data_IF_924465285442
#
_entry.id   IF_924465285442
#
_cell.length_a   1.000
_cell.length_b   1.000
_cell.length_c   1.000
_cell.angle_alpha   90.00
_cell.angle_beta   90.00
_cell.angle_gamma   90.00
#
_symmetry.space_group_name_H-M   'P 1'
#
loop_
_entity.id
_entity.type
_entity.pdbx_description
1 polymer ?
#
# COMPACT_ATOMS: atom_id res chain seq x y z
N UNK A 1 0.27 -21.86 8.11
CA UNK A 1 0.74 -20.85 7.03
C UNK A 1 1.11 -19.67 7.28
N UNK A 2 2.05 -19.23 6.42
CA UNK A 2 2.41 -17.48 7.30
C UNK A 2 1.16 -16.42 6.42
N UNK A 3 -0.06 -16.19 6.72
CA UNK A 3 -1.25 -15.79 6.54
C UNK A 3 -0.69 -14.21 6.67
N UNK A 4 -0.32 -13.96 7.19
CA UNK A 4 0.61 -12.06 7.53
C UNK A 4 1.23 -12.20 6.34
N UNK A 5 2.31 -12.68 5.49
CA UNK A 5 2.73 -12.84 4.19
C UNK A 5 1.32 -12.42 3.46
N UNK A 6 0.30 -13.02 3.00
CA UNK A 6 -0.75 -12.94 1.48
C UNK A 6 -1.67 -11.72 2.02
N UNK A 7 -1.46 -10.95 0.55
CA UNK A 7 -2.13 -9.68 0.61
C UNK A 7 -3.98 -9.86 0.40
N UNK A 8 -4.62 -8.66 0.61
CA UNK A 8 -6.61 -9.25 0.74
C UNK A 8 -6.25 -8.90 -0.76
N UNK A 9 -6.04 -8.41 -2.15
CA UNK A 9 -5.60 -8.18 -2.77
C UNK A 9 -4.57 -7.88 -3.68
N UNK A 10 -4.43 -8.47 -5.08
CA UNK A 10 -3.04 -7.94 -5.60
C UNK A 10 -3.53 -7.53 -7.07
N UNK A 11 -2.80 -6.27 -7.54
CA UNK A 11 -3.51 -5.63 -8.53
C UNK A 11 -2.11 -5.15 -9.60
N UNK A 12 -2.33 -4.90 -10.65
CA UNK A 12 -1.57 -4.07 -11.24
C UNK A 12 -0.68 -2.86 -11.50
N UNK A 13 -1.67 -2.07 -10.65
CA UNK A 13 -1.29 -0.37 -9.95
C UNK A 13 -2.13 -0.18 -9.17
N UNK A 14 -1.87 0.71 -7.88
CA UNK A 14 -2.24 1.75 -7.69
C UNK A 14 -3.70 2.49 -7.80
N UNK A 15 -2.89 2.82 -9.26
CA UNK A 15 -3.94 3.69 -10.51
C UNK A 15 -4.97 2.68 -11.02
N UNK A 16 -4.78 1.28 -10.80
CA UNK A 16 -6.18 0.62 -11.02
C UNK A 16 -7.05 0.12 -10.03
N UNK A 17 -6.99 0.76 -8.88
CA UNK A 17 -7.87 0.44 -7.49
C UNK A 17 -9.36 1.42 -7.79
N UNK A 18 -10.14 0.29 -7.11
CA UNK A 18 -11.43 1.42 -7.46
C UNK A 18 -11.89 2.07 -5.89
N UNK A 19 -11.18 2.86 -5.83
CA UNK A 19 -11.31 4.06 -4.59
C UNK A 19 -12.98 4.72 -4.20
N UNK A 20 -13.52 4.90 -5.60
CA UNK A 20 -15.07 5.28 -5.13
C UNK A 20 -15.65 4.06 -4.90
N UNK A 21 -15.45 2.91 -5.34
CA UNK A 21 -16.50 1.78 -4.61
C UNK A 21 -15.86 1.35 -2.73
N UNK A 22 -14.53 2.01 -2.83
CA UNK A 22 -14.16 1.54 -1.48
C UNK A 22 -14.62 2.62 -0.44
N UNK A 23 -14.69 3.50 -0.92
CA UNK A 23 -15.43 4.58 -0.36
C UNK A 23 -16.67 4.29 0.14
N UNK A 24 -17.75 3.87 -0.74
CA UNK A 24 -18.97 3.36 -0.41
C UNK A 24 -18.78 2.02 0.10
N UNK A 25 -18.21 0.99 0.11
CA UNK A 25 -17.80 -0.26 0.98
C UNK A 25 -17.71 0.57 2.90
N UNK A 26 -17.33 1.69 2.75
CA UNK A 26 -17.12 2.38 3.77
C UNK A 26 -15.51 2.56 4.50
N UNK A 27 -14.77 2.62 3.71
CA UNK A 27 -13.28 2.69 4.08
C UNK A 27 -13.26 4.40 3.77
N UNK A 28 -12.35 4.71 4.94
CA UNK A 28 -11.88 6.38 5.21
C UNK A 28 -10.55 6.56 5.48
N UNK A 29 -9.69 5.85 5.34
CA UNK A 29 -8.53 6.00 5.60
C UNK A 29 -7.30 5.18 4.37
N UNK A 30 -6.51 5.54 4.05
CA UNK A 30 -5.59 5.02 2.71
C UNK A 30 -3.94 5.38 3.54
N UNK A 31 -3.65 4.53 3.53
CA UNK A 31 -1.96 4.86 3.86
C UNK A 31 -1.07 3.81 2.70
N UNK A 32 -0.22 4.66 2.02
CA UNK A 32 0.40 4.52 1.14
C UNK A 32 2.04 4.16 1.21
N UNK A 33 2.32 3.37 0.57
CA UNK A 33 3.85 2.92 0.29
C UNK A 33 4.05 4.20 -1.10
N UNK A 34 5.49 4.70 -1.18
CA UNK A 34 5.48 5.77 -2.19
C UNK A 34 6.30 5.03 -3.24
N UNK A 35 7.76 4.49 -3.14
CA UNK A 35 8.69 4.14 -3.75
C UNK A 35 8.31 3.11 -4.53
N UNK A 36 7.94 2.56 -6.12
CA UNK A 36 7.59 1.86 -6.95
C UNK A 36 6.04 1.23 -6.55
N UNK A 37 5.45 2.06 -5.74
CA UNK A 37 3.89 2.04 -5.44
C UNK A 37 3.24 2.92 -6.05
N UNK A 38 3.47 4.09 -6.07
CA UNK A 38 2.61 5.51 -6.70
C UNK A 38 3.86 6.10 -7.66
N UNK A 39 5.21 6.43 -7.67
CA UNK A 39 6.05 6.28 -8.45
C UNK A 39 7.13 5.46 -8.91
N UNK A 40 7.91 5.69 -10.09
CA UNK A 40 9.30 5.05 -9.83
C UNK A 40 10.20 5.27 -8.42
N UNK A 41 11.20 4.50 -8.23
CA UNK A 41 11.64 4.84 -7.10
C UNK A 41 12.73 6.15 -7.11
N UNK A 42 12.37 7.20 -6.14
CA UNK A 42 13.20 8.14 -6.16
C UNK A 42 12.77 9.10 -6.60
N UNK A 43 11.52 8.90 -7.50
CA UNK A 43 10.59 9.92 -8.50
C UNK A 43 10.40 10.93 -7.65
N UNK A 44 10.04 12.29 -8.14
CA UNK A 44 9.03 13.06 -7.46
C UNK A 44 7.22 12.52 -7.51
N UNK A 45 6.58 13.39 -7.04
CA UNK A 45 5.30 12.80 -7.53
C UNK A 45 5.00 13.57 -8.72
N UNK A 46 4.31 12.71 -9.80
CA UNK A 46 3.92 13.12 -11.51
C UNK A 46 2.56 13.43 -11.17
N UNK A 47 2.18 13.59 -12.28
CA UNK A 47 0.63 14.18 -12.43
C UNK A 47 -0.42 12.95 -12.50
N UNK A 48 -0.04 12.00 -12.33
CA UNK A 48 -1.36 10.24 -12.04
C UNK A 48 -1.59 10.72 -10.71
N UNK A 49 0.25 11.10 -9.86
CA UNK A 49 -0.07 10.65 -8.19
C UNK A 49 -1.18 12.05 -7.64
N UNK A 50 -0.39 13.47 -8.21
CA UNK A 50 -1.18 14.45 -7.88
C UNK A 50 -2.69 14.41 -8.34
N UNK A 51 -3.26 14.26 -9.73
CA UNK A 51 -4.72 14.16 -10.08
C UNK A 51 -5.58 12.67 -8.63
N UNK A 52 -4.68 11.30 -8.31
CA UNK A 52 -4.89 10.59 -7.66
C UNK A 52 -5.43 10.91 -6.03
N UNK A 53 -4.60 11.82 -5.84
CA UNK A 53 -4.39 12.84 -4.69
C UNK A 53 -5.20 13.32 -4.55
N UNK A 54 -5.79 14.34 -5.31
CA UNK A 54 -7.03 15.33 -5.53
C UNK A 54 -7.71 14.47 -5.77
N UNK A 55 -8.47 13.59 -6.16
CA UNK A 55 -9.82 12.91 -6.33
C UNK A 55 -10.43 12.21 -4.99
N UNK A 56 -9.06 11.39 -4.07
CA UNK A 56 -9.24 11.06 -3.23
C UNK A 56 -9.80 11.72 -1.93
N UNK A 57 -9.14 13.29 -1.75
CA UNK A 57 -9.70 14.19 -0.93
C UNK A 57 -11.00 14.58 -1.45
N UNK A 58 -11.34 14.87 -3.01
CA UNK A 58 -12.83 15.07 -3.42
C UNK A 58 -13.65 13.79 -2.50
N UNK A 59 -13.64 13.07 -2.79
CA UNK A 59 -14.02 11.46 -2.06
C UNK A 59 -14.09 11.50 -1.09
N UNK A 60 -13.35 12.58 -0.13
CA UNK A 60 -13.56 12.22 1.61
C UNK A 60 -12.24 11.27 2.21
N UNK A 61 -11.78 10.51 1.36
CA UNK A 61 -10.43 10.00 2.14
C UNK A 61 -9.39 10.74 3.02
N UNK A 62 -9.37 9.89 3.94
CA UNK A 62 -7.80 10.74 4.68
C UNK A 62 -6.36 10.08 4.04
N UNK A 63 -5.25 10.31 3.51
CA UNK A 63 -4.79 10.18 2.89
C UNK A 63 -3.06 10.28 3.77
N UNK A 64 -2.18 9.14 3.90
CA UNK A 64 -1.19 9.49 4.63
C UNK A 64 0.11 8.63 3.83
N UNK A 65 1.36 8.77 3.78
CA UNK A 65 2.57 8.87 3.47
C UNK A 65 3.15 7.67 4.48
N UNK A 66 3.27 6.32 4.22
CA UNK A 66 4.59 5.24 4.95
C UNK A 66 5.34 5.13 4.84
N UNK A 67 6.63 5.54 4.39
CA UNK A 67 7.78 5.06 3.87
C UNK A 67 9.02 4.42 5.11
N UNK A 68 9.54 3.99 4.44
CA UNK A 68 11.28 3.43 5.42
C UNK A 68 12.20 4.49 5.08
N UNK A 69 12.22 5.16 3.93
CA UNK A 69 12.52 6.41 3.46
C UNK A 69 13.83 7.56 4.21
N UNK A 70 14.55 8.38 4.22
CA UNK A 70 14.55 9.40 4.59
C UNK A 70 13.64 10.43 4.51
N UNK A 71 13.12 11.74 5.27
CA UNK A 71 12.55 12.54 5.23
C UNK A 71 12.74 13.19 3.96
N UNK A 72 14.12 13.88 3.37
CA UNK A 72 13.79 14.50 2.60
C UNK A 72 13.62 13.73 1.22
N UNK A 73 13.46 12.75 1.12
CA UNK A 73 13.07 11.43 0.08
C UNK A 73 11.31 11.41 0.03
N UNK A 74 10.54 10.95 1.55
CA UNK A 74 9.38 11.36 1.46
C UNK A 74 8.79 12.62 1.13
N UNK A 75 9.60 13.97 1.53
CA UNK A 75 9.25 14.78 1.45
C UNK A 75 8.75 15.64 0.02
N UNK A 76 10.26 15.30 -0.95
CA UNK A 76 10.02 15.84 -1.88
C UNK A 76 9.18 15.45 -2.72
N UNK A 77 8.27 13.88 -2.51
CA UNK A 77 7.26 13.38 -3.12
C UNK A 77 5.98 14.72 -2.97
N UNK A 78 5.43 14.46 -1.29
CA UNK A 78 4.90 15.03 -0.67
C UNK A 78 4.39 16.87 -0.75
N UNK A 79 5.83 17.34 -0.97
CA UNK A 79 5.55 18.94 -1.62
C UNK A 79 4.58 18.94 -2.92
N UNK A 80 4.17 18.24 -3.54
CA UNK A 80 2.81 17.97 -4.29
C UNK A 80 1.59 17.86 -4.04
N UNK A 81 1.56 16.82 -3.31
CA UNK A 81 0.09 15.81 -2.65
C UNK A 81 -0.29 16.62 -1.09
N UNK A 82 0.63 17.19 -0.34
CA UNK A 82 0.07 18.10 0.76
C UNK A 82 -0.83 17.09 1.50
N UNK A 83 -0.70 15.61 1.99
CA UNK A 83 -0.89 14.63 3.45
C UNK A 83 -0.28 14.69 3.98
N UNK A 84 -0.70 13.98 5.41
CA UNK A 84 0.51 13.60 6.12
C UNK A 84 1.33 12.79 5.96
N UNK A 85 2.43 12.15 6.48
CA UNK A 85 3.47 11.49 6.52
C UNK A 85 4.42 10.97 7.77
N UNK A 86 4.66 9.69 7.31
CA UNK A 86 5.91 9.00 8.42
C UNK A 86 6.89 8.66 7.20
N UNK A 87 7.94 8.94 8.08
CA UNK A 87 9.33 8.44 6.84
C UNK A 87 10.55 7.50 8.41
N UNK A 88 11.14 6.95 8.07
CA UNK A 88 11.67 5.89 8.88
C UNK A 88 10.99 4.93 9.69
N UNK A 89 9.66 4.48 8.71
CA UNK A 89 8.94 4.34 9.47
C UNK A 89 8.72 2.83 10.38
N UNK A 90 9.86 1.95 9.87
CA UNK A 90 10.27 1.17 10.58
C UNK A 90 9.51 -0.32 10.23
N UNK A 91 9.19 -0.22 9.13
CA UNK A 91 8.18 -1.74 8.16
C UNK A 91 9.07 -2.87 7.95
N UNK A 92 8.65 -3.90 8.47
CA UNK A 92 6.96 -3.89 8.98
C UNK A 92 6.71 -3.88 10.57
N UNK A 93 7.19 -3.26 11.03
CA UNK A 93 7.11 -2.89 12.31
C UNK A 93 5.28 -2.84 12.33
N UNK A 94 4.23 -3.18 13.21
CA UNK A 94 3.39 -2.74 12.93
C UNK A 94 2.72 -1.17 13.70
N UNK A 95 3.92 -0.74 14.41
CA UNK A 95 3.98 0.74 15.16
C UNK A 95 3.40 1.67 14.52
N UNK A 96 4.03 2.00 13.12
CA UNK A 96 3.89 3.00 12.14
C UNK A 96 3.13 3.34 11.63
N UNK A 97 2.11 1.72 11.48
CA UNK A 97 0.68 2.05 10.59
C UNK A 97 -0.79 1.95 11.60
N UNK A 98 -0.03 1.86 12.98
CA UNK A 98 -1.26 2.05 14.38
C UNK A 98 -1.08 3.51 14.51
N UNK A 99 0.19 3.99 14.02
CA UNK A 99 0.49 5.39 14.12
C UNK A 99 -0.03 6.29 13.24
N UNK A 100 -0.14 6.01 12.04
CA UNK A 100 -0.59 6.34 10.85
C UNK A 100 -2.53 6.62 11.37
N UNK A 101 -3.17 5.20 11.52
CA UNK A 101 -4.45 5.38 11.66
C UNK A 101 -4.98 6.42 12.42
N UNK A 102 -3.94 6.13 13.65
CA UNK A 102 -4.17 7.24 14.96
C UNK A 102 -4.36 9.04 14.22
N UNK A 103 -3.44 9.01 13.75
CA UNK A 103 -2.92 10.74 12.44
C UNK A 103 -4.14 10.91 11.88
N UNK A 104 -4.80 9.74 11.42
CA UNK A 104 -5.76 10.16 9.74
C UNK A 104 -7.44 9.71 10.56
N UNK A 105 -7.76 9.31 12.38
CA UNK A 105 -8.65 9.64 12.69
C UNK A 105 -9.41 8.37 12.19
N UNK A 106 -8.50 7.06 11.77
CA UNK A 106 -9.28 5.66 11.46
C UNK A 106 -8.66 4.77 12.42
N UNK A 107 -9.52 3.61 12.04
CA UNK A 107 -9.29 2.04 12.70
C UNK A 107 -8.64 1.21 11.14
N UNK A 108 -8.91 -0.18 11.82
CA UNK A 108 -8.58 -1.46 10.97
C UNK A 108 -9.63 -2.15 10.37
N UNK A 109 -11.01 -1.41 10.73
CA UNK A 109 -12.25 -1.69 10.27
C UNK A 109 -12.50 -1.05 8.80
N UNK A 110 -11.39 0.26 8.74
CA UNK A 110 -11.87 1.47 7.65
C UNK A 110 -10.83 1.81 6.94
N UNK A 111 -9.58 1.18 7.61
CA UNK A 111 -8.31 1.74 6.73
C UNK A 111 -7.64 0.59 5.68
N UNK A 112 -7.05 1.10 4.99
CA UNK A 112 -6.97 0.40 3.59
C UNK A 112 -5.15 0.98 3.51
N UNK A 113 -4.05 -0.49 3.34
CA UNK A 113 -2.79 0.23 3.24
C UNK A 113 -2.76 -0.29 1.50
N UNK A 114 -1.68 0.07 0.65
CA UNK A 114 -1.41 0.11 -0.36
C UNK A 114 -0.01 0.27 -1.10
N UNK A 115 1.05 -1.12 -1.02
CA UNK A 115 2.35 -0.77 -1.20
C UNK A 115 2.70 -2.09 -2.33
N UNK A 116 3.58 -1.96 -2.34
CA UNK A 116 4.42 -3.15 -3.42
C UNK A 116 5.57 -4.20 -2.94
N UNK A 117 5.90 -4.28 -1.94
CA UNK A 117 6.44 -5.26 -1.26
C UNK A 117 5.64 -6.14 -0.48
N UNK A 118 6.13 -7.58 -0.12
CA UNK A 118 5.15 -7.99 0.81
C UNK A 118 6.24 -8.07 1.70
N UNK A 119 7.30 -8.34 2.29
CA UNK A 119 8.17 -8.52 3.39
C UNK A 119 7.72 -7.82 4.29
N UNK A 120 7.80 -5.72 3.92
CA UNK A 120 7.34 -4.84 4.46
C UNK A 120 6.49 -4.45 4.38
N UNK A 121 5.36 -4.03 3.21
CA UNK A 121 3.97 -3.73 3.30
C UNK A 121 2.96 -4.33 3.58
N UNK A 122 2.73 -5.52 2.67
CA UNK A 122 1.97 -6.66 3.33
C UNK A 122 1.86 -6.75 4.76
N UNK A 123 3.23 -7.27 5.02
CA UNK A 123 3.41 -8.06 6.21
C UNK A 123 2.97 -7.41 7.42
N UNK A 124 3.39 -5.88 7.06
CA UNK A 124 3.52 -4.78 8.55
C UNK A 124 1.78 -4.53 8.16
N UNK A 125 1.33 -4.12 7.50
CA UNK A 125 -0.28 -4.02 7.39
C UNK A 125 -0.92 -4.86 7.92
N UNK A 126 -0.67 -6.23 8.08
CA UNK A 126 -1.10 -7.23 8.56
C UNK A 126 -1.19 -7.81 9.68
N UNK A 127 0.12 -7.55 10.02
CA UNK A 127 0.54 -7.37 11.61
C UNK A 127 -0.19 -6.44 12.10
N UNK A 128 -0.43 -4.97 11.80
CA UNK A 128 -1.74 -3.99 12.36
C UNK A 128 -2.86 -4.07 12.10
N UNK A 129 -3.28 -5.58 11.18
CA UNK A 129 -4.65 -5.38 11.23
C UNK A 129 -5.32 -5.03 10.36
N UNK A 130 -5.05 -4.37 9.03
CA UNK A 130 -5.49 -3.31 8.15
C UNK A 130 -5.10 -4.11 6.84
N UNK A 131 -6.19 -3.95 6.10
CA UNK A 131 -6.56 -4.19 4.89
C UNK A 131 -5.63 -4.18 4.40
N UNK A 132 -4.98 -4.96 2.96
CA UNK A 132 -4.03 -4.62 2.35
C UNK A 132 -3.95 -5.27 0.75
N UNK A 133 -3.71 -3.96 -0.02
CA UNK A 133 -4.31 -4.15 -1.67
C UNK A 133 -2.16 -3.99 -1.87
N UNK A 134 -1.68 -5.35 -2.15
CA UNK A 134 -0.41 -5.21 -2.82
C UNK A 134 -0.71 -4.93 -4.25
N UNK A 135 0.53 -3.88 -5.16
CA UNK A 135 0.36 -3.40 -6.71
C UNK A 135 1.91 -4.41 -6.93
N UNK A 136 1.83 -4.26 -8.22
CA UNK A 136 2.81 -4.74 -9.38
C UNK A 136 3.88 -3.32 -8.95
N UNK A 137 5.14 -3.65 -8.66
CA UNK A 137 6.49 -2.32 -8.58
C UNK A 137 5.77 -1.82 -10.20
N UNK A 138 6.51 -0.37 -10.01
CA UNK A 138 6.15 0.38 -11.37
C UNK A 138 7.69 0.55 -12.33
N UNK A 139 8.45 -0.06 -11.44
CA UNK A 139 10.07 -0.13 -12.18
C UNK A 139 10.31 -1.26 -11.71
N UNK A 140 11.42 -2.71 -12.56
CA UNK A 140 12.16 -3.43 -11.64
C UNK A 140 13.64 -2.63 -11.68
N UNK A 141 14.29 -2.05 -12.07
CA UNK A 141 15.15 -1.55 -11.89
C UNK A 141 14.80 -1.12 -10.27
N UNK A 142 15.62 -1.92 -8.94
CA UNK A 142 15.55 -1.60 -7.30
C UNK A 142 17.33 -1.94 -6.82
N UNK A 143 17.49 -1.94 -5.84
CA UNK A 143 18.64 -2.37 -5.35
C UNK A 143 18.79 -3.48 -5.16
N UNK A 144 20.50 -4.47 -5.05
CA UNK A 144 20.28 -5.24 -5.46
C UNK A 144 20.02 -6.27 -4.10
N UNK A 145 19.59 -5.98 -3.04
CA UNK A 145 18.56 -6.27 -1.75
C UNK A 145 17.69 -6.47 -2.24
N UNK A 146 17.08 -5.36 -2.60
CA UNK A 146 15.13 -5.69 -2.86
C UNK A 146 15.14 -6.35 -4.12
N UNK A 147 16.20 -6.66 -5.18
CA UNK A 147 16.12 -8.16 -5.95
C UNK A 147 16.16 -9.19 -5.14
N UNK A 148 16.91 -9.28 -4.61
CA UNK A 148 16.97 -10.42 -3.61
C UNK A 148 15.77 -10.86 -3.00
N UNK A 149 15.06 -10.13 -2.30
CA UNK A 149 13.93 -10.29 -1.54
C UNK A 149 12.60 -10.60 -2.60
N UNK A 150 12.89 -9.55 -3.57
CA UNK A 150 11.86 -10.05 -4.86
C UNK A 150 11.32 -11.66 -5.51
N UNK A 151 12.35 -12.17 -5.22
CA UNK A 151 12.63 -14.00 -5.59
C UNK A 151 11.97 -14.35 -4.39
N UNK A 152 12.34 -13.92 -3.12
CA UNK A 152 11.02 -14.77 -2.32
C UNK A 152 10.01 -14.42 -2.33
N UNK A 153 9.86 -13.04 -2.38
CA UNK A 153 8.41 -12.99 -2.79
C UNK A 153 7.45 -13.63 -3.81
N UNK A 154 8.63 -13.75 -5.40
CA UNK A 154 7.76 -14.69 -6.22
C UNK A 154 7.51 -16.13 -5.62
N UNK A 155 8.09 -16.83 -4.96
CA UNK A 155 7.84 -17.98 -4.10
C UNK A 155 6.42 -17.90 -3.29
N UNK A 156 6.15 -16.72 -2.66
CA UNK A 156 5.04 -16.38 -1.44
C UNK A 156 3.97 -16.13 -2.55
N UNK A 157 4.17 -15.49 -3.61
CA UNK A 157 3.06 -15.47 -4.44
C UNK A 157 2.71 -16.46 -5.25
N UNK A 158 3.57 -17.52 -5.38
CA UNK A 158 3.24 -18.95 -6.34
C UNK A 158 2.06 -19.78 -5.21
N UNK A 159 2.79 -19.45 -3.72
CA UNK A 159 1.57 -19.90 -2.72
C UNK A 159 0.01 -19.29 -2.79
N UNK A 160 0.36 -18.11 -2.60
CA UNK A 160 -0.65 -17.01 -2.74
C UNK A 160 -1.71 -17.22 -3.54
N UNK A 161 -1.29 -17.40 -5.13
CA UNK A 161 -2.00 -17.42 -6.39
C UNK A 161 -3.02 -19.13 -6.28
N UNK A 162 -1.80 -20.10 -5.91
CA UNK A 162 -2.52 -21.80 -5.28
C UNK A 162 -3.59 -21.08 -4.08
N UNK A 163 -3.59 -21.23 -3.50
CA UNK A 163 -4.61 -20.47 -1.96
C UNK A 163 -5.60 -20.10 -2.80
N UNK A 164 -5.30 -18.97 -3.47
CA UNK A 164 -7.19 -18.49 -4.13
C UNK A 164 -7.40 -19.15 -4.86
N UNK A 165 -7.21 -20.09 -5.53
CA UNK A 165 -7.73 -20.91 -6.63
C UNK A 165 -8.55 -21.52 -5.60
N UNK A 166 -8.30 -22.29 -3.86
CA UNK A 166 -8.69 -22.91 -3.59
C UNK A 166 -9.69 -22.50 -2.50
N UNK A 167 -9.30 -21.29 -2.20
CA UNK A 167 -9.97 -20.08 -0.81
C UNK A 167 -10.49 -19.08 -1.81
N UNK A 168 -11.97 -19.23 -2.23
CA UNK A 168 -12.04 -16.78 -2.60
C UNK A 168 -11.82 -16.36 -1.90
N UNK A 169 -10.77 -15.27 -2.39
CA UNK A 169 -10.69 -14.26 -1.50
C UNK A 169 -11.80 -13.49 -0.94
N UNK A 170 -11.80 -12.74 0.23
CA UNK A 170 -12.76 -12.39 1.24
C UNK A 170 -13.30 -10.99 0.14
N UNK A 171 -12.53 -10.70 -0.92
CA UNK A 171 -13.25 -9.31 -1.42
C UNK A 171 -13.13 -9.01 -2.76
N UNK A 172 -12.98 -10.10 -3.35
CA UNK A 172 -12.83 -10.75 -4.59
C UNK A 172 -14.47 -10.36 -5.23
N UNK A 173 -15.45 -10.62 -4.27
CA UNK A 173 -16.88 -10.63 -4.60
C UNK A 173 -17.71 -9.98 -5.31
N UNK A 174 -16.99 -8.67 -5.82
CA UNK A 174 -17.90 -7.46 -6.09
C UNK A 174 -17.55 -7.09 -7.37
N UNK A 175 -16.92 -8.33 -8.60
CA UNK A 175 -16.65 -8.08 -10.18
C UNK A 175 -17.79 -8.79 -10.63
N UNK A 176 -19.09 -8.20 -10.77
CA UNK A 176 -20.21 -8.85 -11.72
C UNK A 176 -20.69 -7.41 -12.21
#
# INVERSE_FOLDING_TARGET
>A
MCAFLYPDEYLDSTYSIDFDQLYKEGYRGIIFDIDNTLVPHGAPADERAISLFTHLKELGFHCMLLSNNKEPRVKMFNDAVHVNYIYKAGKPKPAGYRKAMAVLGTDTSNTIFVGDQIFTDVCGANLAGIRTILVKPIHPKEEIQIVLKRRLEAIVLLFYRLHCKIVKPKYQSARK
#
